data_IF_502809077046
#
_entry.id   IF_502809077046
#
_cell.length_a   1.000
_cell.length_b   1.000
_cell.length_c   1.000
_cell.angle_alpha   90.00
_cell.angle_beta   90.00
_cell.angle_gamma   90.00
#
_symmetry.space_group_name_H-M   'P 1'
#
loop_
_entity.id
_entity.type
_entity.pdbx_description
1 polymer ?
#
# COMPACT_ATOMS: atom_id res chain seq x y z
N UNK A 1 -8.69 -8.27 -6.22
CA UNK A 1 -9.05 -7.00 -5.94
C UNK A 1 -10.89 -6.83 -6.05
N UNK A 2 -11.77 -6.61 -4.25
CA UNK A 2 -12.78 -7.14 -4.08
C UNK A 2 -13.38 -5.68 -5.40
N UNK A 3 -14.58 -5.47 -5.57
CA UNK A 3 -15.18 -4.08 -6.19
C UNK A 3 -15.42 -2.86 -5.57
N UNK A 4 -16.17 -3.63 -4.14
CA UNK A 4 -16.46 -2.52 -3.11
C UNK A 4 -15.68 -1.53 -2.72
N UNK A 5 -14.45 -1.83 -2.62
CA UNK A 5 -13.64 -0.57 -2.53
C UNK A 5 -13.24 0.26 -3.69
N UNK A 6 -13.45 -0.18 -5.01
CA UNK A 6 -13.59 1.26 -5.68
C UNK A 6 -14.86 2.02 -5.64
N UNK A 7 -16.03 1.28 -5.65
CA UNK A 7 -16.97 1.45 -5.63
C UNK A 7 -17.32 2.86 -4.43
N UNK A 8 -16.72 2.64 -2.89
CA UNK A 8 -16.66 3.48 -2.16
C UNK A 8 -15.66 4.72 -1.96
N UNK A 9 -14.73 4.25 -2.77
CA UNK A 9 -13.84 5.40 -3.65
C UNK A 9 -14.42 6.32 -4.36
N UNK A 10 -15.33 5.85 -5.48
CA UNK A 10 -15.94 6.65 -6.27
C UNK A 10 -16.93 7.49 -5.60
N UNK A 11 -17.59 6.74 -4.85
CA UNK A 11 -18.89 7.45 -4.36
C UNK A 11 -18.50 8.92 -2.94
N UNK A 12 -17.37 8.27 -2.76
CA UNK A 12 -16.64 9.50 -1.32
C UNK A 12 -15.65 10.44 -2.26
N UNK A 13 -15.26 10.15 -3.14
CA UNK A 13 -14.13 11.33 -3.99
C UNK A 13 -12.99 10.82 -3.37
N UNK A 14 -12.53 9.41 -2.55
CA UNK A 14 -11.59 9.64 -2.31
C UNK A 14 -10.37 8.90 -2.64
N UNK A 15 -8.84 9.27 -2.83
CA UNK A 15 -7.77 8.80 -3.26
C UNK A 15 -7.65 7.39 -2.72
N UNK A 16 -7.56 6.15 -3.51
CA UNK A 16 -7.01 4.57 -3.06
C UNK A 16 -5.28 4.79 -3.32
N UNK A 17 -4.54 4.56 -2.06
CA UNK A 17 -3.65 4.00 -2.22
C UNK A 17 -3.27 2.71 -2.21
N UNK A 18 -2.74 2.51 -3.00
CA UNK A 18 -1.76 0.51 -3.08
C UNK A 18 -0.51 0.39 -2.39
N UNK A 19 -0.30 -0.50 -2.04
CA UNK A 19 0.45 -0.85 -1.04
C UNK A 19 0.99 -2.45 -1.73
N UNK A 20 2.02 -2.66 -1.98
CA UNK A 20 2.47 -4.31 -2.02
C UNK A 20 3.54 -4.43 -1.00
N UNK A 21 3.36 -5.62 -0.75
CA UNK A 21 4.19 -6.52 0.01
C UNK A 21 5.17 -7.43 -0.34
N UNK A 22 6.05 -7.72 0.78
CA UNK A 22 7.81 -8.60 -0.59
C UNK A 22 8.44 -9.11 1.27
N UNK A 23 8.27 -10.23 1.55
CA UNK A 23 9.17 -10.89 2.46
C UNK A 23 10.59 -11.72 1.72
N UNK A 24 11.94 -11.60 2.72
CA UNK A 24 12.67 -12.44 2.64
C UNK A 24 12.62 -13.62 3.33
N UNK A 25 12.43 -14.71 2.37
CA UNK A 25 12.37 -16.12 2.88
C UNK A 25 11.01 -16.15 3.90
N UNK A 26 10.06 -16.12 3.20
CA UNK A 26 8.64 -16.50 4.00
C UNK A 26 8.39 -18.02 3.63
N UNK A 27 7.95 -18.52 4.87
CA UNK A 27 7.13 -19.76 4.90
C UNK A 27 5.58 -19.68 4.19
N UNK A 28 5.70 -19.97 2.87
CA UNK A 28 4.56 -19.76 2.37
C UNK A 28 3.47 -21.32 2.97
N UNK A 29 1.97 -21.03 3.46
CA UNK A 29 1.97 -22.27 3.81
C UNK A 29 1.11 -22.49 2.66
N UNK A 30 0.95 -24.11 2.88
CA UNK A 30 -0.23 -24.85 1.57
C UNK A 30 -1.69 -25.08 1.78
N UNK A 31 -2.02 -24.01 2.72
CA UNK A 31 -3.42 -23.76 2.84
C UNK A 31 -4.28 -22.87 2.01
N UNK A 32 -5.52 -23.03 1.81
CA UNK A 32 -6.69 -22.47 1.41
C UNK A 32 -5.87 -20.96 0.64
N UNK A 33 -5.09 -20.09 2.12
CA UNK A 33 -4.84 -18.94 1.25
C UNK A 33 -3.55 -18.40 1.00
N UNK A 34 -2.83 -19.48 0.96
CA UNK A 34 -1.37 -19.58 0.63
C UNK A 34 -0.31 -18.57 1.23
N UNK A 35 -0.62 -18.07 2.43
CA UNK A 35 -0.03 -16.65 3.43
C UNK A 35 1.22 -17.20 3.39
N UNK A 36 1.86 -16.01 3.24
CA UNK A 36 3.59 -15.93 3.02
C UNK A 36 3.78 -15.40 4.48
N UNK A 37 4.13 -16.05 5.86
CA UNK A 37 4.13 -15.77 6.87
C UNK A 37 5.63 -15.14 7.24
N UNK A 38 5.68 -14.55 7.14
CA UNK A 38 7.34 -13.79 7.30
C UNK A 38 8.26 -14.51 8.76
N UNK A 39 9.44 -14.96 8.26
CA UNK A 39 10.08 -15.79 9.32
C UNK A 39 10.50 -14.37 10.63
N UNK A 40 10.82 -14.95 11.53
CA UNK A 40 10.86 -14.22 12.59
C UNK A 40 12.30 -13.45 12.63
N UNK A 41 12.76 -12.32 12.61
CA UNK A 41 13.81 -11.53 12.55
C UNK A 41 13.91 -11.45 11.00
N UNK A 42 13.07 -11.60 10.00
CA UNK A 42 13.21 -11.30 8.19
C UNK A 42 12.79 -9.91 8.23
N UNK A 43 13.11 -9.58 7.61
CA UNK A 43 13.03 -7.98 6.37
C UNK A 43 11.85 -8.34 5.39
N UNK A 44 11.12 -7.61 6.21
CA UNK A 44 10.15 -7.09 4.62
C UNK A 44 9.93 -5.98 4.36
N UNK A 45 9.68 -5.98 2.83
CA UNK A 45 9.53 -4.77 1.80
C UNK A 45 8.42 -4.38 1.81
N UNK A 46 7.84 -2.72 1.55
CA UNK A 46 6.69 -2.65 1.30
C UNK A 46 7.20 -1.09 0.52
N UNK A 47 6.05 -1.51 -0.98
CA UNK A 47 6.04 -0.25 -2.03
C UNK A 47 4.92 -0.15 -1.63
N UNK A 48 4.62 1.95 -2.22
CA UNK A 48 3.33 2.00 -2.12
C UNK A 48 3.39 2.90 -3.67
N UNK A 49 2.25 2.78 -4.20
CA UNK A 49 1.62 3.66 -5.30
C UNK A 49 2.08 5.26 -4.75
N UNK A 50 1.57 6.08 -6.08
CA UNK A 50 1.16 7.22 -5.74
C UNK A 50 -0.67 7.53 -5.76
N UNK A 51 -1.14 8.17 -5.32
CA UNK A 51 -2.18 8.54 -4.96
C UNK A 51 -3.41 8.03 -6.09
N UNK A 52 -4.11 7.16 -6.20
CA UNK A 52 -4.92 7.43 -7.33
C UNK A 52 -6.52 7.57 -6.99
N UNK A 53 -6.62 8.62 -7.87
CA UNK A 53 -8.23 9.31 -7.49
C UNK A 53 -9.11 8.40 -8.70
N UNK A 54 -10.01 8.61 -8.07
CA UNK A 54 -11.23 7.54 -8.64
C UNK A 54 -12.55 8.54 -9.06
N UNK A 55 -13.06 8.68 -10.39
CA UNK A 55 -13.58 9.44 -10.96
C UNK A 55 -14.79 9.79 -10.21
N UNK A 56 -15.96 10.27 -9.40
CA UNK A 56 -17.15 10.36 -8.78
C UNK A 56 -18.01 9.61 -10.23
N UNK A 57 -18.93 8.84 -9.36
CA UNK A 57 -20.84 8.77 -9.64
C UNK A 57 -20.09 7.18 -11.20
N UNK A 58 -18.98 6.73 -10.94
CA UNK A 58 -18.85 5.35 -11.56
C UNK A 58 -20.13 4.91 -12.11
N UNK A 59 -20.41 4.19 -13.29
CA UNK A 59 -21.21 3.26 -13.32
C UNK A 59 -20.65 1.82 -13.31
N UNK A 60 -21.22 0.75 -13.85
CA UNK A 60 -20.40 -0.92 -13.53
C UNK A 60 -19.57 -1.12 -14.16
N UNK A 61 -19.49 -0.49 -15.40
CA UNK A 61 -18.44 -0.90 -16.21
C UNK A 61 -17.29 -0.30 -16.04
N UNK A 62 -17.54 1.25 -15.55
CA UNK A 62 -16.38 1.79 -15.10
C UNK A 62 -16.05 1.86 -13.91
N UNK A 63 -16.62 1.06 -12.50
CA UNK A 63 -16.21 0.22 -11.66
C UNK A 63 -15.28 -1.06 -12.08
N UNK A 64 -15.68 -1.61 -12.65
CA UNK A 64 -15.02 -3.06 -13.13
C UNK A 64 -13.54 -2.67 -14.05
N UNK A 65 -13.52 -1.51 -14.69
CA UNK A 65 -12.38 -0.91 -15.39
C UNK A 65 -11.50 -0.70 -14.29
N UNK A 66 -12.00 0.20 -13.64
CA UNK A 66 -10.68 0.81 -12.25
C UNK A 66 -10.35 -0.49 -11.53
N UNK A 67 -11.25 -1.87 -11.31
CA UNK A 67 -10.98 -2.73 -10.60
C UNK A 67 -9.90 -3.87 -11.37
N UNK A 68 -10.24 -3.70 -12.43
CA UNK A 68 -9.00 -4.64 -13.31
C UNK A 68 -7.30 -3.80 -13.36
N UNK A 69 -7.44 -2.04 -13.42
CA UNK A 69 -6.30 -1.77 -13.50
C UNK A 69 -5.48 -1.26 -11.75
N UNK A 70 -6.42 -1.28 -10.74
CA UNK A 70 -6.02 -1.38 -9.83
C UNK A 70 -5.76 -2.35 -9.29
N UNK A 71 -6.23 -3.72 -9.54
CA UNK A 71 -5.32 -5.21 -8.98
C UNK A 71 -4.23 -5.74 -9.96
N UNK A 72 -4.24 -5.28 -11.49
CA UNK A 72 -2.76 -5.17 -12.34
C UNK A 72 -1.78 -4.54 -11.49
N UNK A 73 -1.83 -3.18 -11.15
CA UNK A 73 -1.03 -2.20 -10.56
C UNK A 73 -0.20 -3.01 -8.92
N UNK A 74 -1.89 -3.05 -8.44
CA UNK A 74 -1.44 -4.34 -7.16
C UNK A 74 -0.59 -5.18 -7.01
N UNK A 75 -1.26 -6.11 -7.80
CA UNK A 75 -0.06 -6.96 -8.82
C UNK A 75 1.62 -6.99 -8.62
N UNK A 76 1.82 -5.82 -9.82
CA UNK A 76 2.93 -5.37 -10.48
C UNK A 76 3.94 -5.02 -8.45
N UNK A 77 3.03 -4.03 -7.77
CA UNK A 77 3.86 -3.86 -6.69
C UNK A 77 4.35 -5.04 -5.84
N UNK A 78 3.18 -6.05 -5.98
CA UNK A 78 3.66 -6.91 -4.88
C UNK A 78 5.25 -7.39 -5.53
N UNK A 79 4.66 -7.83 -6.58
CA UNK A 79 5.93 -8.46 -7.05
C UNK A 79 7.35 -7.87 -7.16
N UNK A 80 7.13 -6.84 -7.99
CA UNK A 80 8.42 -6.00 -7.16
C UNK A 80 8.90 -5.91 -5.79
N UNK A 81 7.73 -5.93 -4.82
CA UNK A 81 8.13 -6.24 -3.60
C UNK A 81 9.23 -6.91 -3.05
N UNK A 82 8.33 -8.39 -3.37
CA UNK A 82 8.80 -9.76 -3.22
C UNK A 82 10.39 -9.51 -3.96
N UNK A 83 10.52 -9.22 -5.73
CA UNK A 83 12.13 -9.03 -5.88
C UNK A 83 12.78 -8.46 -5.35
N UNK A 84 12.56 -7.20 -4.58
CA UNK A 84 13.33 -6.41 -3.72
C UNK A 84 13.84 -6.96 -2.66
N UNK A 85 12.94 -7.94 -2.00
CA UNK A 85 12.88 -8.52 -0.65
C UNK A 85 13.77 -9.77 -1.07
N UNK A 86 13.40 -10.46 -2.41
CA UNK A 86 15.22 -11.27 -2.27
C UNK A 86 16.10 -10.97 -3.23
N UNK A 87 16.29 -9.86 -3.33
CA UNK A 87 17.83 -9.13 -3.98
C UNK A 87 18.38 -8.96 -3.07
N UNK A 88 17.70 -8.54 -1.45
CA UNK A 88 18.67 -7.86 -0.18
C UNK A 88 19.36 -6.23 -0.42
N UNK A 89 18.88 -6.06 -1.45
CA UNK A 89 19.79 -4.45 -1.83
C UNK A 89 19.05 -3.49 -1.04
N UNK A 90 19.64 -2.46 -1.12
CA UNK A 90 18.88 -1.10 -0.71
C UNK A 90 18.37 -0.99 -1.58
N UNK A 91 17.54 0.05 -1.72
CA UNK A 91 16.62 0.99 -2.95
C UNK A 91 16.98 2.55 -2.67
N UNK A 92 17.19 3.12 -3.46
CA UNK A 92 17.55 4.67 -3.31
C UNK A 92 16.87 5.51 -2.58
N UNK A 93 15.00 5.37 -2.49
CA UNK A 93 14.27 5.79 -1.74
C UNK A 93 13.61 5.01 -1.08
N UNK A 94 14.81 3.91 -0.10
CA UNK A 94 14.25 3.22 0.66
C UNK A 94 14.31 3.83 2.18
N UNK A 95 13.16 3.88 2.85
CA UNK A 95 12.79 4.45 4.35
C UNK A 95 12.85 3.26 5.28
N UNK A 96 13.52 2.83 6.35
CA UNK A 96 13.40 2.01 7.37
C UNK A 96 11.98 2.46 8.39
N UNK A 97 10.99 1.65 8.25
CA UNK A 97 10.03 1.68 9.16
C UNK A 97 10.23 1.23 10.29
N UNK A 98 10.48 2.34 11.30
CA UNK A 98 10.83 1.54 12.93
C UNK A 98 9.47 1.77 13.09
N UNK A 99 9.19 0.92 14.58
CA UNK A 99 7.74 1.27 15.28
C UNK A 99 8.32 2.59 16.12
N UNK A 100 7.15 3.63 14.85
CA UNK A 100 6.72 4.70 15.77
C UNK A 100 6.33 4.47 17.04
N UNK A 101 6.37 4.91 18.20
CA UNK A 101 5.74 4.93 19.76
C UNK A 101 4.63 5.76 19.16
N UNK A 102 3.43 5.36 19.02
CA UNK A 102 2.39 5.58 18.44
C UNK A 102 2.29 7.24 19.14
N UNK A 103 2.21 8.00 17.95
CA UNK A 103 1.61 9.80 18.62
C UNK A 103 0.45 9.19 18.04
N UNK A 104 -0.53 9.33 18.54
CA UNK A 104 -2.09 9.44 18.34
C UNK A 104 -2.14 10.01 16.77
N UNK A 105 -2.54 9.59 15.57
CA UNK A 105 -2.87 10.40 14.65
C UNK A 105 -3.88 11.51 14.78
N UNK A 106 -3.64 13.04 14.27
CA UNK A 106 -4.53 13.86 13.72
C UNK A 106 -5.07 13.62 13.12
N UNK A 107 -6.13 12.64 12.68
CA UNK A 107 -7.16 12.27 11.99
C UNK A 107 -8.23 13.24 12.26
N UNK A 108 -8.16 14.34 12.55
CA UNK A 108 -9.41 15.29 12.39
C UNK A 108 -9.30 16.25 11.41
N UNK A 109 -10.54 15.60 10.83
CA UNK A 109 -11.39 15.86 9.34
C UNK A 109 -11.89 17.08 9.17
N UNK A 110 -10.65 17.63 9.02
CA UNK A 110 -10.74 19.49 8.71
C UNK A 110 -11.30 19.25 7.25
N UNK A 111 -12.35 20.16 6.91
CA UNK A 111 -13.44 20.17 5.92
C UNK A 111 -13.00 20.92 4.97
N UNK A 112 -11.83 21.61 4.97
CA UNK A 112 -11.04 22.20 3.63
C UNK A 112 -9.81 21.23 3.21
N UNK A 113 -10.39 21.11 1.80
CA UNK A 113 -8.71 20.48 0.99
C UNK A 113 -7.91 20.85 0.93
N UNK A 114 -6.63 19.85 0.31
CA UNK A 114 -5.27 20.34 -0.15
C UNK A 114 -4.33 19.95 0.30
N UNK A 115 -3.55 18.98 -0.06
CA UNK A 115 -2.41 18.11 -0.05
C UNK A 115 -2.43 17.60 1.42
N UNK A 116 -2.20 15.94 1.32
CA UNK A 116 -1.96 15.19 1.79
C UNK A 116 -0.45 15.17 1.69
N UNK A 117 0.39 15.83 2.35
CA UNK A 117 1.72 15.86 2.48
C UNK A 117 2.19 14.78 3.92
N UNK A 118 2.38 13.90 3.02
CA UNK A 118 3.31 12.52 4.22
C UNK A 118 4.12 13.52 5.03
N UNK A 119 3.69 13.76 5.93
CA UNK A 119 4.96 14.10 7.01
C UNK A 119 5.64 12.82 7.37
N UNK A 120 6.55 12.97 6.59
CA UNK A 120 7.95 11.93 6.86
C UNK A 120 8.31 12.42 8.32
N UNK A 121 8.25 11.68 9.38
CA UNK A 121 8.65 12.11 10.58
C UNK A 121 9.65 11.61 10.67
N UNK A 122 10.83 12.84 9.83
CA UNK A 122 12.26 13.00 9.97
C UNK A 122 12.63 12.95 11.64
N UNK A 123 13.53 11.93 11.59
CA UNK A 123 14.18 12.44 13.27
C UNK A 123 15.49 11.48 12.45
N UNK A 124 16.96 12.01 11.58
CA UNK A 124 17.88 12.49 11.78
C UNK A 124 18.18 13.10 13.16
N UNK A 125 18.88 11.99 14.10
CA UNK A 125 19.69 12.95 14.63
C UNK A 125 20.33 11.53 15.96
N UNK A 126 21.89 11.68 16.21
CA UNK A 126 22.79 10.75 16.77
C UNK A 126 22.55 9.29 17.42
#
# INVERSE_FOLDING_TARGET
>A
MAPGAVYVASRLGVPIVLMGFGYHRPWRLNSWDRFAIPRPFSRARAITSAPITIPQDLDREGIEYYRQMLESRLNGLTEEAEKWAESGLARENETALFKARAAHPPWECHPEGHEIGLKLVNRAAC
#
